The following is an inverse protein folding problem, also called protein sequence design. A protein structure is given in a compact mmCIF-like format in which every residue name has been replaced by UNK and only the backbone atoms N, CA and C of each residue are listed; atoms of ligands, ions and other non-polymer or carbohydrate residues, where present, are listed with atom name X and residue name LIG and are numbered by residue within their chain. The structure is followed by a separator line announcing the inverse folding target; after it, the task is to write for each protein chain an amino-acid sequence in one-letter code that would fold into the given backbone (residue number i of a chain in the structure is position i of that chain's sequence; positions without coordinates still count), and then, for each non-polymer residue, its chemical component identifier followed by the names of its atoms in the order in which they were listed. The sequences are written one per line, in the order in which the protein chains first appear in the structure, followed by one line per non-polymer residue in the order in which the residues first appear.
data_IF_036131890887
#
_entry.id   IF_036131890887
#
_cell.length_a   1.000
_cell.length_b   1.000
_cell.length_c   1.000
_cell.angle_alpha   90.00
_cell.angle_beta   90.00
_cell.angle_gamma   90.00
#
_symmetry.space_group_name_H-M   'P 1'
#
loop_
_entity.id
_entity.type
_entity.pdbx_description
1 polymer ?
#
# COMPACT_ATOMS: atom_id res chain seq x y z
N UNK A 1 -4.40 -6.88 37.70
CA UNK A 1 -4.50 -6.26 36.32
C UNK A 1 -3.87 -4.81 36.07
N UNK A 2 -2.87 -5.12 35.32
CA UNK A 2 -1.71 -3.83 35.45
C UNK A 2 -2.46 -2.76 34.20
N UNK A 3 -2.78 -1.84 34.27
CA UNK A 3 -3.41 -0.62 33.26
C UNK A 3 -1.63 -0.58 32.86
N UNK A 4 -1.36 -0.91 31.49
CA UNK A 4 -0.23 -0.58 31.20
C UNK A 4 -0.26 1.20 30.23
N UNK A 5 0.73 1.93 31.37
CA UNK A 5 1.15 3.26 31.28
C UNK A 5 1.35 3.81 29.65
N UNK A 6 0.80 4.68 29.10
CA UNK A 6 1.08 5.31 28.18
C UNK A 6 1.49 4.30 26.92
N UNK A 7 1.10 5.00 25.61
CA UNK A 7 1.99 5.34 24.77
C UNK A 7 0.73 6.23 23.96
N UNK A 8 1.48 7.13 23.25
CA UNK A 8 0.97 8.41 22.81
C UNK A 8 -0.48 8.44 22.67
N UNK A 9 -1.57 9.47 21.97
CA UNK A 9 -2.45 9.48 21.42
C UNK A 9 -2.32 9.29 20.11
N UNK A 10 -2.33 7.94 19.37
CA UNK A 10 -2.25 8.30 18.32
C UNK A 10 -3.74 7.90 17.22
N UNK A 11 -4.52 9.52 17.51
CA UNK A 11 -5.79 9.41 17.08
C UNK A 11 -6.77 8.43 16.30
N UNK A 12 -7.01 7.64 17.09
CA UNK A 12 -8.49 6.77 16.46
C UNK A 12 -7.95 5.08 15.98
N UNK A 13 -6.80 5.34 16.20
CA UNK A 13 -6.12 3.52 15.57
C UNK A 13 -6.29 2.47 17.01
N UNK A 14 -6.61 1.57 16.56
CA UNK A 14 -6.55 0.63 17.65
C UNK A 14 -5.12 -0.12 17.95
N UNK A 15 -5.14 -0.42 19.37
CA UNK A 15 -3.79 -1.41 19.40
C UNK A 15 -3.31 -2.32 18.67
N UNK A 16 -4.25 -3.23 18.33
CA UNK A 16 -4.34 -4.84 17.01
C UNK A 16 -3.34 -4.07 16.25
N UNK A 17 -3.94 -2.79 15.57
CA UNK A 17 -3.56 -2.31 14.58
C UNK A 17 -2.08 -1.73 14.45
N UNK A 18 -1.81 -0.76 15.42
CA UNK A 18 -0.50 -0.05 15.87
C UNK A 18 0.45 -1.49 16.16
N UNK A 19 0.12 -2.35 16.51
CA UNK A 19 1.23 -3.23 17.69
C UNK A 19 1.35 -4.55 16.43
N UNK A 20 -0.04 -5.03 15.93
CA UNK A 20 0.37 -6.22 15.13
C UNK A 20 -0.17 -6.10 13.24
N UNK A 21 -1.31 -5.23 12.88
CA UNK A 21 -1.50 -5.38 11.65
C UNK A 21 -0.28 -4.36 10.80
N UNK A 22 0.10 -2.92 11.26
CA UNK A 22 0.38 -2.45 10.22
C UNK A 22 2.21 -2.75 10.31
N UNK A 23 2.87 -3.09 11.19
CA UNK A 23 4.15 -3.65 10.99
C UNK A 23 4.47 -4.79 9.74
N UNK A 24 3.14 -6.00 10.60
CA UNK A 24 2.98 -6.80 8.87
C UNK A 24 2.87 -6.53 8.09
N UNK A 25 2.00 -5.75 7.93
CA UNK A 25 1.40 -5.22 6.47
C UNK A 25 3.51 -3.83 5.52
N UNK A 26 3.44 -3.53 6.76
CA UNK A 26 4.91 -2.57 6.05
C UNK A 26 5.97 -3.52 5.60
N UNK A 27 6.31 -4.65 6.32
CA UNK A 27 7.41 -5.63 6.33
C UNK A 27 6.73 -5.84 4.82
N UNK A 28 5.79 -6.26 4.51
CA UNK A 28 5.36 -6.89 3.44
C UNK A 28 5.51 -6.18 1.69
N UNK A 29 4.93 -4.71 2.10
CA UNK A 29 5.21 -3.55 1.58
C UNK A 29 7.00 -3.60 1.07
N UNK A 30 7.76 -3.47 1.90
CA UNK A 30 8.64 -3.12 2.04
C UNK A 30 9.79 -4.47 1.20
N UNK A 31 8.99 -5.75 1.61
CA UNK A 31 9.77 -6.85 0.91
C UNK A 31 9.69 -6.80 -0.57
N UNK A 32 8.08 -6.47 -0.95
CA UNK A 32 7.76 -6.43 -2.23
C UNK A 32 8.88 -5.43 -3.05
N UNK A 33 9.04 -3.96 -2.23
CA UNK A 33 9.75 -2.93 -2.91
C UNK A 33 11.45 -3.32 -2.90
N UNK A 34 11.55 -3.82 -2.09
CA UNK A 34 13.04 -4.32 -1.90
C UNK A 34 13.38 -5.67 -3.23
N UNK A 35 12.45 -6.13 -3.95
CA UNK A 35 12.81 -6.84 -5.29
C UNK A 35 12.75 -6.40 -6.18
N UNK A 36 11.56 -5.48 -6.18
CA UNK A 36 11.25 -4.38 -7.45
C UNK A 36 12.60 -3.66 -7.61
N UNK A 37 12.83 -3.18 -6.57
CA UNK A 37 14.46 -2.68 -6.44
C UNK A 37 15.74 -3.29 -7.30
N UNK A 38 15.51 -4.22 -7.10
CA UNK A 38 16.57 -5.53 -7.76
C UNK A 38 16.87 -5.76 -8.81
N UNK A 39 15.30 -5.99 -9.23
CA UNK A 39 15.24 -5.93 -10.85
C UNK A 39 15.02 -4.77 -11.20
N UNK A 40 15.26 -3.41 -10.90
CA UNK A 40 15.14 -2.36 -11.46
C UNK A 40 16.93 -2.02 -11.25
N UNK A 41 17.46 -2.44 -10.81
CA UNK A 41 18.83 -2.19 -10.48
C UNK A 41 19.50 -2.84 -11.75
N UNK A 42 19.38 -4.21 -12.06
CA UNK A 42 19.81 -4.82 -13.38
C UNK A 42 19.02 -4.06 -15.06
N UNK A 43 18.16 -3.13 -14.75
CA UNK A 43 17.41 -2.54 -15.87
C UNK A 43 17.81 -1.02 -15.64
N UNK A 44 18.17 -0.34 -14.93
CA UNK A 44 18.64 0.76 -14.81
C UNK A 44 18.12 1.89 -14.42
N UNK A 45 16.48 1.48 -14.34
CA UNK A 45 15.69 2.36 -13.45
C UNK A 45 15.93 2.60 -11.79
N UNK A 46 16.60 3.65 -11.23
CA UNK A 46 16.81 3.76 -10.32
C UNK A 46 15.61 4.20 -9.43
N UNK A 47 14.61 4.58 -10.12
CA UNK A 47 13.55 5.48 -9.47
C UNK A 47 12.45 4.96 -9.15
N UNK A 48 12.53 3.41 -8.74
CA UNK A 48 11.83 2.38 -7.71
C UNK A 48 13.15 2.28 -6.58
N UNK A 49 14.17 2.12 -6.79
CA UNK A 49 15.17 1.81 -5.29
C UNK A 49 15.11 2.92 -4.22
N UNK A 50 14.40 3.83 -4.47
CA UNK A 50 14.61 4.51 -2.92
C UNK A 50 13.66 3.64 -2.06
N UNK A 51 13.51 3.14 -1.11
CA UNK A 51 13.31 2.71 0.18
C UNK A 51 12.86 3.66 0.83
N UNK A 52 12.06 4.17 1.17
CA UNK A 52 11.70 5.12 2.36
C UNK A 52 12.34 5.19 3.55
N UNK A 53 12.57 6.00 3.91
CA UNK A 53 14.22 6.29 5.04
C UNK A 53 13.44 6.20 6.13
N UNK A 54 13.92 5.31 6.72
CA UNK A 54 13.23 5.03 8.30
C UNK A 54 13.71 6.18 8.72
N UNK A 55 13.40 7.41 9.07
CA UNK A 55 13.34 8.30 10.09
C UNK A 55 13.97 7.85 11.66
N UNK A 56 14.51 7.36 11.70
CA UNK A 56 14.98 7.23 13.21
C UNK A 56 14.35 5.77 13.47
N UNK A 57 15.38 4.86 14.33
CA UNK A 57 15.43 3.54 14.83
C UNK A 57 14.08 3.69 16.05
N UNK A 58 13.39 4.26 15.84
CA UNK A 58 11.95 3.94 16.78
C UNK A 58 10.84 3.38 16.26
N UNK A 59 9.81 2.47 17.36
CA UNK A 59 8.87 1.85 17.18
C UNK A 59 8.15 2.03 15.57
N UNK A 60 7.65 1.25 15.00
CA UNK A 60 7.00 1.34 13.69
C UNK A 60 5.78 2.05 13.68
N UNK A 61 5.63 3.02 13.48
CA UNK A 61 4.05 3.41 13.84
C UNK A 61 3.63 4.23 12.26
N UNK A 62 2.09 4.22 12.21
CA UNK A 62 1.72 4.59 11.00
C UNK A 62 1.92 6.45 10.72
N UNK A 63 3.11 6.79 9.70
CA UNK A 63 3.58 8.13 9.26
C UNK A 63 3.60 8.26 7.80
N UNK A 64 3.60 9.89 7.32
CA UNK A 64 3.77 10.20 6.62
C UNK A 64 5.27 10.15 5.92
N UNK A 65 5.93 10.12 6.69
CA UNK A 65 7.40 9.92 6.65
C UNK A 65 7.83 8.59 5.72
N UNK A 66 7.34 7.58 6.35
CA UNK A 66 7.47 6.23 5.94
C UNK A 66 7.21 6.30 3.93
N UNK A 67 6.58 7.14 2.91
CA UNK A 67 6.30 7.81 1.92
C UNK A 67 5.98 6.20 1.57
N UNK A 68 4.66 5.57 1.66
CA UNK A 68 3.89 4.88 1.53
C UNK A 68 2.64 5.36 0.47
N UNK A 69 2.42 4.91 -0.53
CA UNK A 69 1.38 5.47 -1.38
C UNK A 69 0.08 4.48 -1.27
N UNK A 70 -1.04 4.76 -0.86
CA UNK A 70 -2.12 4.07 -0.46
C UNK A 70 -2.87 4.09 -2.07
N UNK A 71 -4.06 3.31 -2.75
CA UNK A 71 -4.99 3.74 -3.09
C UNK A 71 -5.95 2.60 -2.84
N UNK A 72 -7.41 3.71 -2.51
CA UNK A 72 -9.00 3.06 -1.95
C UNK A 72 -9.63 3.47 -3.33
N UNK A 73 -10.37 2.44 -3.66
CA UNK A 73 -11.30 1.95 -4.51
C UNK A 73 -12.76 2.00 -3.49
N UNK A 74 -13.38 3.16 -3.78
CA UNK A 74 -15.08 3.04 -2.86
C UNK A 74 -15.80 2.25 -3.39
N UNK A 75 -17.13 2.28 -2.44
CA UNK A 75 -18.45 1.48 -3.19
C UNK A 75 -18.81 2.21 -3.91
N UNK A 76 -20.57 1.66 -4.03
CA UNK A 76 -21.11 2.64 -5.13
C UNK A 76 -21.93 1.49 -6.38
N UNK A 77 -21.00 0.31 -6.09
CA UNK A 77 -21.93 -0.63 -7.02
C UNK A 77 -20.85 -0.64 -8.56
N UNK A 78 -21.56 -0.76 -9.96
CA UNK A 78 -20.98 -0.71 -10.85
C UNK A 78 -20.53 0.72 -11.50
N UNK A 79 -21.61 1.80 -11.38
CA UNK A 79 -20.70 3.12 -11.54
C UNK A 79 -19.47 3.47 -10.77
N UNK A 80 -19.10 3.40 -9.89
CA UNK A 80 -17.89 3.72 -9.08
C UNK A 80 -16.85 2.81 -9.58
N UNK A 81 -17.26 1.57 -9.95
CA UNK A 81 -16.51 0.74 -10.56
C UNK A 81 -15.57 1.40 -11.82
N UNK A 82 -16.56 1.64 -12.49
CA UNK A 82 -16.41 2.09 -14.31
C UNK A 82 -15.65 3.45 -14.06
N UNK A 83 -15.90 4.29 -12.74
CA UNK A 83 -14.98 5.67 -12.70
C UNK A 83 -13.87 5.29 -12.09
N UNK A 84 -13.93 4.18 -11.26
CA UNK A 84 -12.46 4.00 -10.74
C UNK A 84 -11.35 2.99 -11.61
N UNK A 85 -11.91 2.47 -12.97
CA UNK A 85 -11.04 1.67 -13.70
C UNK A 85 -10.68 2.98 -14.46
N UNK A 86 -11.45 4.20 -15.06
CA UNK A 86 -10.72 5.49 -15.26
C UNK A 86 -9.57 6.36 -14.97
N UNK A 87 -9.81 6.59 -13.43
CA UNK A 87 -8.81 6.89 -12.91
C UNK A 87 -7.38 5.35 -12.70
N UNK A 88 -7.83 3.88 -12.60
CA UNK A 88 -6.46 3.31 -12.61
C UNK A 88 -5.90 3.24 -14.12
N UNK A 89 -6.66 3.31 -15.28
CA UNK A 89 -6.14 3.95 -16.42
C UNK A 89 -5.36 5.10 -16.73
N UNK A 90 -5.24 5.55 -16.54
CA UNK A 90 -4.95 7.32 -16.26
C UNK A 90 -3.44 6.98 -15.82
N UNK A 91 -3.75 6.36 -14.23
CA UNK A 91 -2.48 6.19 -13.47
C UNK A 91 -1.31 5.11 -14.05
N UNK A 92 -2.07 4.16 -14.82
CA UNK A 92 -1.33 3.28 -15.76
C UNK A 92 -0.65 4.16 -16.41
N UNK A 93 -1.31 4.48 -17.67
CA UNK A 93 -0.99 5.92 -18.58
C UNK A 93 -0.09 6.53 -18.07
N UNK A 94 0.19 6.98 -16.89
CA UNK A 94 1.24 8.16 -16.39
C UNK A 94 2.48 7.38 -15.98
N UNK A 95 2.44 5.83 -16.00
CA UNK A 95 3.31 5.27 -14.63
C UNK A 95 3.18 5.52 -13.51
N UNK A 96 2.18 5.88 -12.84
CA UNK A 96 2.07 6.03 -11.77
C UNK A 96 1.58 4.80 -10.49
N UNK A 97 0.82 3.83 -11.36
CA UNK A 97 0.42 2.59 -11.10
C UNK A 97 1.52 1.75 -10.06
N UNK A 98 2.47 2.00 -10.44
CA UNK A 98 3.64 0.85 -9.91
C UNK A 98 4.04 1.81 -8.61
N UNK A 99 3.85 2.91 -7.86
CA UNK A 99 3.97 3.52 -6.87
C UNK A 99 3.26 3.23 -5.64
N UNK A 100 1.47 2.33 -6.53
CA UNK A 100 0.78 1.74 -5.34
C UNK A 100 1.65 1.06 -4.41
N UNK A 101 1.68 0.94 -3.25
CA UNK A 101 2.11 -0.09 -2.00
C UNK A 101 0.88 -0.82 -1.66
N UNK A 102 -0.05 -0.26 -1.37
CA UNK A 102 -1.51 -0.74 -0.57
C UNK A 102 -2.92 -0.40 -1.54
N UNK A 103 -3.43 -1.38 -1.90
CA UNK A 103 -4.66 -0.90 -2.34
C UNK A 103 -6.08 -1.46 -1.29
N UNK A 104 -6.99 -0.62 -1.25
CA UNK A 104 -8.24 -0.80 0.12
C UNK A 104 -9.50 -0.58 -1.27
N UNK A 105 -9.97 -1.62 -1.15
CA UNK A 105 -11.39 -1.71 -1.94
C UNK A 105 -13.03 -2.56 -0.97
N UNK A 106 -13.66 -1.50 -1.53
CA UNK A 106 -14.85 -2.01 -0.86
C UNK A 106 -16.49 -2.11 -1.82
N UNK A 107 -17.15 -3.31 -1.63
CA UNK A 107 -18.01 -2.81 -2.29
C UNK A 107 -17.90 -2.84 -3.83
N UNK A 108 -18.36 -2.15 -4.70
CA UNK A 108 -18.39 -1.79 -5.99
C UNK A 108 -16.85 -1.85 -6.56
N UNK A 109 -16.14 -1.10 -5.39
CA UNK A 109 -14.75 -0.86 -5.94
C UNK A 109 -13.79 -2.15 -5.87
N UNK A 110 -14.61 -3.35 -5.18
CA UNK A 110 -14.05 -4.59 -5.14
C UNK A 110 -14.63 -5.44 -6.58
N UNK A 111 -14.95 -5.16 -7.46
CA UNK A 111 -15.42 -5.50 -8.40
C UNK A 111 -13.77 -5.01 -9.54
N UNK A 112 -13.25 -3.75 -9.45
CA UNK A 112 -11.87 -4.12 -9.87
C UNK A 112 -10.76 -4.20 -9.17
N UNK A 113 -10.60 -3.91 -7.63
CA UNK A 113 -9.85 -4.31 -6.96
C UNK A 113 -9.74 -6.11 -7.13
N UNK A 114 -10.56 -6.84 -6.99
CA UNK A 114 -10.39 -8.21 -7.64
C UNK A 114 -9.68 -8.93 -9.47
N UNK A 115 -10.54 -7.86 -9.98
CA UNK A 115 -10.19 -8.06 -11.55
C UNK A 115 -8.39 -7.58 -11.61
N UNK A 116 -8.22 -6.43 -10.94
CA UNK A 116 -6.71 -6.17 -11.23
C UNK A 116 -5.63 -7.53 -10.35
N UNK A 117 -5.98 -7.68 -9.34
CA UNK A 117 -5.42 -8.69 -8.65
C UNK A 117 -5.50 -9.83 -8.45
N UNK A 118 -6.65 -10.48 -9.81
CA UNK A 118 -6.27 -11.49 -10.45
C UNK A 118 -5.49 -11.35 -12.08
N UNK A 119 -6.02 -10.41 -12.64
CA UNK A 119 -4.90 -10.23 -13.90
C UNK A 119 -3.51 -9.94 -13.47
N UNK A 120 -3.24 -9.66 -12.38
CA UNK A 120 -1.61 -9.56 -11.79
C UNK A 120 -0.95 -11.10 -11.29
N UNK A 121 -1.87 -11.64 -10.98
CA UNK A 121 -1.43 -13.07 -10.36
C UNK A 121 -1.29 -14.13 -11.82
N UNK A 122 -2.48 -13.68 -12.56
CA UNK A 122 -2.30 -14.80 -13.79
C UNK A 122 -0.90 -14.35 -14.92
N UNK A 123 -0.13 -13.19 -14.50
CA UNK A 123 1.00 -12.79 -15.41
C UNK A 123 2.41 -13.03 -14.82
N UNK A 124 2.63 -13.85 -13.68
CA UNK A 124 3.73 -14.52 -12.58
C UNK A 124 3.75 -15.89 -13.28
N UNK A 125 2.97 -16.20 -13.92
CA UNK A 125 3.15 -17.90 -14.19
C UNK A 125 3.46 -17.67 -15.87
#
# INVERSE_FOLDING_TARGET
MGKRRGRADVAGWTDEFVDDIFPAEYETVMARRREVARRAAGSGDASLAEAPDRATGGPLVPSTTLRLFGLAFSGGGIRSATFNLGVLQAMHRYGLFRFVDYMSTVSGGGYLGTAVSSMMASNAE
#
